data_IF_539156211721
#
_entry.id   IF_539156211721
#
_cell.length_a   1.000
_cell.length_b   1.000
_cell.length_c   1.000
_cell.angle_alpha   90.00
_cell.angle_beta   90.00
_cell.angle_gamma   90.00
#
_symmetry.space_group_name_H-M   'P 1'
#
loop_
_entity.id
_entity.type
_entity.pdbx_description
1 polymer ?
#
# COMPACT_ATOMS: atom_id res chain seq x y z
N UNK A 1 -9.62 -9.72 -6.34
CA UNK A 1 -11.12 -8.63 -5.91
C UNK A 1 -9.60 -7.54 -5.52
N UNK A 2 -10.70 -6.54 -5.64
CA UNK A 2 -10.18 -5.04 -5.77
C UNK A 2 -9.58 -4.29 -3.99
N UNK A 3 -8.47 -4.67 -3.85
CA UNK A 3 -8.31 -3.76 -2.49
C UNK A 3 -7.90 -2.46 -2.16
N UNK A 4 -8.31 -1.62 -1.24
CA UNK A 4 -8.38 -0.32 -1.11
C UNK A 4 -6.21 0.13 -0.84
N UNK A 5 -5.86 0.79 -1.35
CA UNK A 5 -4.94 1.21 -1.21
C UNK A 5 -4.21 2.31 -0.33
N UNK A 6 -3.88 1.91 0.92
CA UNK A 6 -3.59 2.45 2.14
C UNK A 6 -2.32 3.85 2.50
N UNK A 7 -1.20 3.31 1.83
CA UNK A 7 -0.28 3.92 1.60
C UNK A 7 0.25 3.43 0.08
N UNK A 8 1.02 4.82 -0.31
CA UNK A 8 1.51 5.08 -2.06
C UNK A 8 2.98 3.75 -1.75
N UNK A 9 2.74 3.33 -3.24
CA UNK A 9 4.00 2.38 -3.33
C UNK A 9 3.79 2.02 -4.87
N UNK A 10 5.19 1.33 -5.53
CA UNK A 10 5.47 1.10 -7.13
C UNK A 10 5.37 -0.40 -7.40
N UNK A 11 3.96 -0.64 -8.05
CA UNK A 11 4.35 -2.28 -8.17
C UNK A 11 4.76 -2.66 -9.00
N UNK A 12 6.06 -3.71 -8.62
CA UNK A 12 7.12 -3.81 -9.55
C UNK A 12 6.11 -4.61 -11.09
N UNK A 13 5.18 -5.67 -10.01
CA UNK A 13 4.40 -7.08 -11.22
C UNK A 13 3.79 -6.25 -12.37
N UNK A 14 3.36 -5.31 -12.04
CA UNK A 14 2.34 -4.71 -12.78
C UNK A 14 3.30 -3.41 -13.45
N UNK A 15 4.60 -3.49 -14.45
CA UNK A 15 5.14 -2.97 -15.55
C UNK A 15 5.58 -1.65 -14.09
N UNK A 16 6.11 -1.32 -13.02
CA UNK A 16 6.49 -0.61 -12.44
C UNK A 16 5.27 0.55 -11.71
N UNK A 17 3.66 0.50 -12.01
CA UNK A 17 2.54 1.08 -11.74
C UNK A 17 2.55 1.39 -10.43
N UNK A 18 2.35 3.34 -10.35
CA UNK A 18 2.48 3.75 -8.80
C UNK A 18 1.07 3.47 -8.47
N UNK A 19 0.77 3.29 -7.43
CA UNK A 19 -0.68 3.13 -6.29
C UNK A 19 -0.33 4.16 -5.65
N UNK A 20 -1.48 5.37 -5.28
CA UNK A 20 -1.55 6.18 -4.74
C UNK A 20 -2.66 5.49 -3.48
N UNK A 21 -2.13 6.32 -2.51
CA UNK A 21 -3.24 5.90 -1.42
C UNK A 21 -4.85 6.54 -1.67
N UNK A 22 -5.72 5.66 -1.47
CA UNK A 22 -7.00 5.71 -1.59
C UNK A 22 -7.55 5.08 -3.39
N UNK A 23 -6.66 4.33 -4.16
CA UNK A 23 -6.33 3.77 -5.18
C UNK A 23 -7.24 2.51 -4.98
N UNK A 24 -7.75 1.76 -6.22
CA UNK A 24 -8.22 0.43 -5.90
C UNK A 24 -7.05 -0.22 -6.89
N UNK A 25 -6.52 -1.40 -6.26
CA UNK A 25 -5.41 -2.23 -6.80
C UNK A 25 -6.23 -3.72 -6.97
N UNK A 26 -5.98 -4.51 -7.74
CA UNK A 26 -5.22 -4.11 -8.77
C UNK A 26 -5.78 -2.82 -9.80
N UNK A 27 -4.86 -2.38 -10.59
CA UNK A 27 -5.97 -1.43 -11.44
C UNK A 27 -6.03 -2.21 -12.52
N UNK A 28 -7.44 -1.81 -12.96
CA UNK A 28 -7.82 -2.53 -14.39
C UNK A 28 -7.04 -2.96 -15.12
N UNK A 29 -6.86 -3.90 -15.94
CA UNK A 29 -5.93 -4.62 -16.87
C UNK A 29 -5.10 -5.11 -16.19
N UNK A 30 -4.81 -5.24 -15.04
CA UNK A 30 -3.79 -6.21 -13.90
C UNK A 30 -4.35 -7.56 -13.14
N UNK A 31 -3.59 -8.71 -12.84
CA UNK A 31 -3.55 -9.32 -12.03
C UNK A 31 -3.71 -9.23 -10.98
N UNK A 32 -4.34 -9.71 -9.69
CA UNK A 32 -3.73 -9.36 -8.56
C UNK A 32 -3.11 -11.01 -8.31
N UNK A 33 -1.59 -11.08 -7.50
CA UNK A 33 -0.21 -12.13 -7.32
C UNK A 33 -1.21 -12.78 -5.77
N UNK A 34 -1.44 -13.78 -5.38
CA UNK A 34 -2.52 -14.04 -3.84
C UNK A 34 -0.92 -13.77 -3.03
N UNK A 35 0.66 -14.47 -3.62
CA UNK A 35 1.75 -14.11 -2.53
C UNK A 35 1.84 -12.54 -2.33
N UNK A 36 2.13 -11.91 -3.36
CA UNK A 36 2.02 -9.99 -3.81
C UNK A 36 0.77 -9.67 -2.70
N UNK A 37 -0.49 -10.00 -2.67
CA UNK A 37 -1.40 -8.98 -1.96
C UNK A 37 -0.78 -9.85 -0.60
N UNK A 38 -0.72 -10.33 0.31
CA UNK A 38 -0.13 -11.12 1.52
C UNK A 38 1.12 -10.25 1.70
N UNK A 39 1.56 -9.90 1.10
CA UNK A 39 3.30 -9.10 1.39
C UNK A 39 2.67 -7.85 1.58
N UNK A 40 1.70 -6.80 0.53
CA UNK A 40 1.41 -5.68 0.74
C UNK A 40 0.46 -5.23 1.65
N UNK A 41 -0.46 -6.42 2.24
CA UNK A 41 -1.26 -6.54 3.34
C UNK A 41 -0.63 -6.75 4.38
N UNK A 42 0.59 -6.91 4.44
CA UNK A 42 1.26 -7.42 5.76
C UNK A 42 2.09 -5.90 6.23
N UNK A 43 2.81 -6.11 7.60
CA UNK A 43 3.35 -4.58 7.84
C UNK A 43 4.74 -4.41 7.06
N UNK A 44 4.62 -3.62 6.72
CA UNK A 44 6.57 -3.68 6.15
C UNK A 44 7.54 -3.29 7.11
N UNK A 45 8.79 -4.07 7.82
CA UNK A 45 8.80 -3.98 8.60
C UNK A 45 10.33 -2.21 8.70
N UNK A 46 10.45 -2.04 7.41
CA UNK A 46 11.13 -0.37 7.56
C UNK A 46 10.19 0.93 7.94
N UNK A 47 8.66 0.75 7.48
CA UNK A 47 7.77 1.42 7.51
C UNK A 47 6.61 1.39 8.39
N UNK A 48 6.73 0.02 9.00
CA UNK A 48 5.82 -0.33 9.73
C UNK A 48 4.05 0.21 9.41
N UNK A 49 3.92 0.46 8.34
CA UNK A 49 2.58 0.12 7.15
C UNK A 49 2.24 -0.64 6.59
N UNK A 50 1.08 -1.36 5.69
CA UNK A 50 0.83 -1.91 4.94
C UNK A 50 0.44 -1.26 3.92
N UNK A 51 0.70 -1.84 2.45
CA UNK A 51 0.32 -1.29 1.52
C UNK A 51 -0.95 -0.98 1.20
N UNK A 52 -1.82 -2.08 1.39
CA UNK A 52 -3.34 -2.77 1.13
C UNK A 52 -4.36 -3.10 2.39
N UNK A 53 -5.21 -2.46 2.49
CA UNK A 53 -6.29 -3.22 3.14
C UNK A 53 -6.40 -4.20 2.95
N UNK A 54 -6.57 -5.00 4.38
CA UNK A 54 -6.50 -6.43 4.64
C UNK A 54 -8.30 -6.39 4.71
N UNK A 55 -8.78 -7.62 3.66
CA UNK A 55 -10.08 -8.36 3.83
C UNK A 55 -10.86 -8.66 5.15
N UNK A 56 -11.34 -8.36 5.52
CA UNK A 56 -11.92 -8.56 7.13
C UNK A 56 -12.07 -9.72 7.20
N UNK A 57 -11.74 -11.09 6.55
CA UNK A 57 -12.06 -12.63 6.83
C UNK A 57 -10.95 -13.17 7.16
N UNK A 58 -9.99 -12.47 8.08
CA UNK A 58 -8.86 -13.48 8.84
C UNK A 58 -8.88 -12.79 10.09
N UNK A 59 -9.66 -13.13 11.23
CA UNK A 59 -8.95 -13.54 12.78
C UNK A 59 -7.79 -12.88 12.98
N UNK A 60 -7.52 -11.72 13.75
CA UNK A 60 -7.21 -11.27 15.26
C UNK A 60 -5.71 -11.42 14.72
N UNK A 61 -4.95 -10.09 14.49
CA UNK A 61 -3.92 -9.92 15.63
C UNK A 61 -3.29 -8.82 15.99
N UNK A 62 -3.80 -8.07 16.51
CA UNK A 62 -3.35 -6.08 16.04
C UNK A 62 -1.82 -6.58 17.27
N UNK A 63 -0.72 -5.18 16.93
CA UNK A 63 -0.81 -4.56 18.10
C UNK A 63 -1.12 -3.25 17.62
N UNK A 64 -1.88 -2.13 17.99
CA UNK A 64 -2.12 -0.25 18.07
C UNK A 64 -0.55 0.17 18.02
N UNK A 65 -0.20 1.01 17.45
CA UNK A 65 0.04 2.30 18.42
C UNK A 65 0.03 3.56 17.17
N UNK A 66 0.38 4.57 18.05
CA UNK A 66 -0.45 6.29 17.56
C UNK A 66 0.83 6.85 17.21
N UNK A 67 0.20 7.82 16.22
CA UNK A 67 1.12 9.56 16.11
C UNK A 67 1.52 9.08 15.41
N UNK A 68 0.81 9.76 13.91
CA UNK A 68 0.96 11.57 13.95
C UNK A 68 2.22 12.12 13.10
N UNK A 69 1.98 12.96 12.11
CA UNK A 69 2.77 13.68 11.23
C UNK A 69 4.13 12.71 10.48
N UNK A 70 4.48 13.07 9.01
CA UNK A 70 4.24 14.17 7.91
C UNK A 70 4.95 14.44 7.13
N UNK A 71 4.32 15.10 6.27
CA UNK A 71 5.29 15.68 4.87
C UNK A 71 6.68 15.15 4.48
N UNK A 72 6.00 14.61 3.35
CA UNK A 72 7.26 15.29 2.25
C UNK A 72 6.83 15.79 0.52
N UNK A 73 5.89 16.73 0.75
CA UNK A 73 6.27 17.57 -0.50
C UNK A 73 7.03 19.02 -0.29
N UNK A 74 8.10 19.01 -1.07
CA UNK A 74 9.10 19.88 -1.34
C UNK A 74 9.59 19.15 -2.23
N UNK A 75 9.87 19.99 -3.73
CA UNK A 75 10.06 20.27 -4.38
C UNK A 75 11.28 21.56 -4.38
N UNK A 76 12.03 21.45 -5.61
CA UNK A 76 12.96 22.38 -6.23
C UNK A 76 12.56 22.16 -8.04
N UNK A 77 12.31 23.64 -8.49
CA UNK A 77 13.10 24.64 -8.64
C UNK A 77 14.15 25.41 -9.68
N UNK A 78 14.15 25.42 -10.76
CA UNK A 78 15.33 26.24 -11.46
C UNK A 78 16.50 25.12 -11.71
N UNK A 79 17.02 25.44 -12.60
CA UNK A 79 17.38 26.22 -13.84
C UNK A 79 17.05 26.13 -15.57
#
# INVERSE_FOLDING_TARGET
>A
MAYKVLNDFIEKEHDNTFYKKGDMYPKEGFKEIARRVKFLQSIHSEYNVAFLEKSENVTKTAPKEKKTQGSKAEKDGES
#
